data_IF_230530260714
#
_entry.id   IF_230530260714
#
_cell.length_a   1.000
_cell.length_b   1.000
_cell.length_c   1.000
_cell.angle_alpha   90.00
_cell.angle_beta   90.00
_cell.angle_gamma   90.00
#
_symmetry.space_group_name_H-M   'P 1'
#
loop_
_entity.id
_entity.type
_entity.pdbx_description
1 polymer ?
#
# COMPACT_ATOMS: atom_id res chain seq x y z
N UNK A 1 -0.65 -18.82 6.24
CA UNK A 1 -0.54 -17.66 7.50
C UNK A 1 -1.74 -16.56 7.44
N UNK A 2 -1.85 -16.05 8.23
CA UNK A 2 -3.21 -15.14 7.62
C UNK A 2 -3.17 -13.87 9.00
N UNK A 3 -3.04 -12.98 8.56
CA UNK A 3 -3.16 -11.54 9.25
C UNK A 3 -4.47 -10.51 9.49
N UNK A 4 -4.61 -10.17 10.36
CA UNK A 4 -5.31 -8.80 9.94
C UNK A 4 -5.23 -7.59 11.03
N UNK A 5 -5.30 -6.78 10.71
CA UNK A 5 -4.90 -5.02 11.06
C UNK A 5 -6.27 -4.30 10.83
N UNK A 6 -6.91 -3.85 12.17
CA UNK A 6 -7.72 -2.89 11.70
C UNK A 6 -7.72 -1.61 12.88
N UNK A 7 -8.06 -0.44 12.38
CA UNK A 7 -8.19 0.70 13.17
C UNK A 7 -9.39 1.39 12.76
N UNK A 8 -10.30 2.02 13.29
CA UNK A 8 -11.18 3.08 13.67
C UNK A 8 -10.64 4.19 13.36
N UNK A 9 -9.44 4.73 12.81
CA UNK A 9 -9.27 6.29 12.82
C UNK A 9 -10.44 7.14 11.10
N UNK A 10 -9.38 7.85 10.81
CA UNK A 10 -9.97 8.46 9.79
C UNK A 10 -9.77 7.84 7.88
N UNK A 11 -9.31 7.14 8.00
CA UNK A 11 -9.52 5.85 6.78
C UNK A 11 -8.71 6.82 5.77
N UNK A 12 -8.40 5.73 4.52
CA UNK A 12 -7.54 6.52 3.64
C UNK A 12 -7.41 7.40 2.71
N UNK A 13 -9.04 7.28 2.34
CA UNK A 13 -9.32 8.68 1.61
C UNK A 13 -8.95 10.05 2.22
N UNK A 14 -9.36 10.05 3.51
CA UNK A 14 -8.99 11.46 4.46
C UNK A 14 -7.45 11.30 4.80
N UNK A 15 -7.03 10.59 4.67
CA UNK A 15 -5.43 10.75 4.89
C UNK A 15 -4.86 11.11 3.70
N UNK A 16 -4.93 10.73 2.64
CA UNK A 16 -4.49 10.62 1.73
C UNK A 16 -4.61 12.31 0.69
N UNK A 17 -5.94 12.74 1.06
CA UNK A 17 -6.57 13.86 0.79
C UNK A 17 -5.35 15.47 1.07
N UNK A 18 -4.67 14.78 2.10
CA UNK A 18 -3.39 15.83 2.73
C UNK A 18 -2.45 15.61 1.17
N UNK A 19 -2.06 15.05 0.72
CA UNK A 19 -0.75 14.92 -0.45
C UNK A 19 -1.81 15.00 -2.12
N UNK A 20 -2.72 14.24 -2.00
CA UNK A 20 -3.34 14.11 -3.18
C UNK A 20 -4.98 14.16 -3.69
N UNK A 21 -5.26 15.05 -4.61
CA UNK A 21 -6.66 14.99 -4.55
C UNK A 21 -7.58 13.05 -5.31
N UNK A 22 -8.12 12.94 -4.55
CA UNK A 22 -8.82 11.78 -4.11
C UNK A 22 -10.12 12.35 -4.86
N UNK A 23 -10.97 11.08 -5.68
CA UNK A 23 -12.30 11.33 -6.37
C UNK A 23 -12.92 10.37 -6.02
N UNK A 24 -12.70 9.37 -5.12
CA UNK A 24 -13.12 8.80 -4.41
C UNK A 24 -12.43 7.27 -3.63
N UNK A 25 -13.15 7.30 -2.83
CA UNK A 25 -13.05 5.94 -1.74
C UNK A 25 -11.92 4.56 -2.58
N UNK A 26 -12.41 4.41 -3.48
CA UNK A 26 -11.86 3.22 -4.01
C UNK A 26 -11.03 3.99 -5.05
N UNK A 27 -11.12 4.94 -5.67
CA UNK A 27 -9.13 5.64 -6.30
C UNK A 27 -8.67 6.33 -4.97
N UNK A 28 -8.59 5.89 -3.46
CA UNK A 28 -8.01 6.17 -2.38
C UNK A 28 -7.09 5.09 -2.63
N UNK A 29 -8.22 3.57 -2.34
CA UNK A 29 -7.73 2.50 -2.08
C UNK A 29 -6.41 2.38 -3.12
N UNK A 30 -6.70 2.00 -4.39
CA UNK A 30 -5.73 2.35 -5.46
C UNK A 30 -4.51 2.90 -5.95
N UNK A 31 -5.43 3.96 -5.50
CA UNK A 31 -4.22 4.97 -4.94
C UNK A 31 -3.05 4.62 -3.92
N UNK A 32 -3.15 3.94 -3.07
CA UNK A 32 -2.49 4.10 -1.50
C UNK A 32 -1.32 2.70 -1.31
N UNK A 33 -2.03 1.52 -2.64
CA UNK A 33 -1.19 0.54 -2.65
C UNK A 33 -0.14 0.88 -4.00
N UNK A 34 0.26 2.21 -4.29
CA UNK A 34 1.10 2.41 -5.96
C UNK A 34 2.34 2.92 -5.03
N UNK A 35 3.27 2.77 -5.18
CA UNK A 35 4.57 2.73 -4.90
C UNK A 35 5.24 3.70 -4.44
N UNK A 36 5.46 4.57 -3.70
CA UNK A 36 6.03 6.01 -3.16
C UNK A 36 4.62 6.84 -2.58
N UNK A 37 3.36 6.04 -2.66
CA UNK A 37 2.38 7.02 -2.43
C UNK A 37 2.29 6.87 -0.09
N UNK A 38 1.98 8.23 -0.02
CA UNK A 38 1.88 7.95 1.59
C UNK A 38 1.21 9.61 1.50
N UNK A 39 0.31 9.66 3.01
CA UNK A 39 0.00 11.26 3.23
C UNK A 39 0.83 12.10 3.45
N UNK A 40 1.93 11.82 3.50
CA UNK A 40 3.79 12.61 3.34
C UNK A 40 4.30 12.92 2.15
N UNK A 41 3.26 12.63 0.99
CA UNK A 41 4.25 12.12 -0.05
C UNK A 41 4.56 13.40 -0.60
N UNK A 42 3.96 14.52 -1.05
CA UNK A 42 3.78 15.97 -1.17
C UNK A 42 3.87 17.04 -0.38
N UNK A 43 4.42 16.65 0.97
CA UNK A 43 4.74 17.36 2.08
C UNK A 43 5.97 18.19 2.29
N UNK A 44 6.62 19.21 2.52
CA UNK A 44 7.96 19.44 2.86
C UNK A 44 8.18 18.08 3.81
N UNK A 45 10.02 18.22 3.74
CA UNK A 45 10.72 17.03 4.89
C UNK A 45 10.34 17.24 6.05
N UNK A 46 10.23 18.32 6.62
CA UNK A 46 10.24 18.83 7.63
C UNK A 46 9.13 18.23 8.52
N UNK A 47 8.18 17.95 7.63
CA UNK A 47 6.60 17.49 7.57
C UNK A 47 6.64 15.95 7.24
N UNK A 48 7.78 15.36 7.05
CA UNK A 48 7.82 14.01 7.10
C UNK A 48 8.49 13.37 7.96
N UNK A 49 8.23 13.69 9.40
CA UNK A 49 9.09 13.11 9.90
C UNK A 49 9.27 12.08 10.82
N UNK A 50 8.32 11.25 10.12
CA UNK A 50 9.00 9.77 9.99
C UNK A 50 9.53 9.38 8.83
N UNK A 51 9.97 9.56 7.77
CA UNK A 51 10.44 9.47 6.48
C UNK A 51 9.69 8.46 6.07
N UNK A 52 8.71 8.52 6.00
CA UNK A 52 7.17 7.48 5.43
C UNK A 52 7.57 7.90 3.63
N UNK A 53 8.40 6.71 2.85
CA UNK A 53 8.61 6.96 1.70
C UNK A 53 7.02 6.06 0.77
N UNK A 54 6.39 5.78 1.09
CA UNK A 54 5.23 5.64 0.55
C UNK A 54 5.11 3.73 -0.23
N UNK A 55 5.81 2.56 0.34
CA UNK A 55 6.18 1.68 -0.31
C UNK A 55 5.53 0.57 0.47
N UNK A 56 5.71 1.08 1.94
CA UNK A 56 4.99 -0.41 2.44
C UNK A 56 4.15 -1.19 1.87
N UNK A 57 2.59 -0.18 1.82
CA UNK A 57 1.32 -0.52 1.17
C UNK A 57 1.51 -1.58 -0.32
N UNK A 58 2.86 -0.96 -1.34
CA UNK A 58 3.12 -1.06 -2.44
C UNK A 58 3.49 -2.80 -2.39
N UNK A 59 4.84 -2.57 -1.44
CA UNK A 59 5.37 -3.99 -1.19
C UNK A 59 4.59 -5.40 -0.54
N UNK A 60 3.78 -5.19 0.98
CA UNK A 60 2.65 -5.85 0.96
C UNK A 60 1.49 -5.95 0.08
N UNK A 61 0.93 -5.49 -1.01
CA UNK A 61 0.34 -5.69 -1.81
C UNK A 61 0.72 -6.42 -2.99
N UNK A 62 2.06 -6.27 -3.34
CA UNK A 62 2.41 -7.31 -4.21
C UNK A 62 3.23 -8.57 -3.58
N UNK A 63 3.56 -8.44 -2.58
CA UNK A 63 3.78 -9.59 -2.19
C UNK A 63 2.96 -11.00 -1.51
N UNK A 64 2.09 -10.59 -1.12
CA UNK A 64 1.24 -11.08 -0.46
C UNK A 64 -0.02 -11.58 -1.60
N UNK A 65 -0.25 -10.58 -3.06
CA UNK A 65 -1.25 -11.03 -4.04
C UNK A 65 -0.19 -12.10 -4.46
N UNK A 66 0.99 -12.06 -4.78
CA UNK A 66 1.72 -13.41 -5.35
C UNK A 66 1.78 -14.71 -4.67
N UNK A 67 0.94 -14.65 -3.71
CA UNK A 67 1.59 -15.62 -2.82
C UNK A 67 0.51 -16.08 -1.97
N UNK A 68 -0.78 -15.71 -2.21
CA UNK A 68 -1.95 -15.62 -1.51
C UNK A 68 -2.74 -14.68 -2.05
N UNK A 69 -3.41 -13.81 -1.00
CA UNK A 69 -4.45 -12.64 -1.34
C UNK A 69 -3.75 -11.28 -0.29
N UNK A 70 -4.23 -10.03 -0.78
CA UNK A 70 -3.95 -8.84 0.11
C UNK A 70 -5.68 -8.19 -0.30
N UNK A 71 -6.07 -7.89 1.50
CA UNK A 71 -7.01 -7.11 0.93
C UNK A 71 -6.80 -5.97 1.84
N UNK A 72 -7.55 -4.68 1.52
CA UNK A 72 -7.41 -3.14 2.05
C UNK A 72 -8.64 -2.75 1.99
N UNK A 73 -9.77 -2.28 2.36
CA UNK A 73 -10.42 -1.21 2.91
C UNK A 73 -10.85 -0.77 3.77
N UNK A 74 -11.19 0.67 3.87
CA UNK A 74 -11.91 1.84 3.94
C UNK A 74 -12.96 2.61 3.60
N UNK A 75 -13.62 3.78 4.49
CA UNK A 75 -15.20 3.77 4.03
C UNK A 75 -16.00 2.92 3.86
N UNK A 76 -16.41 3.50 2.45
CA UNK A 76 -17.03 2.52 1.69
C UNK A 76 -16.59 1.73 0.57
N UNK A 77 -14.91 1.20 0.39
CA UNK A 77 -14.59 0.75 -0.51
C UNK A 77 -13.65 -0.18 -0.07
N UNK A 78 -13.69 -1.56 -0.81
CA UNK A 78 -12.64 -2.12 -0.44
C UNK A 78 -11.95 -3.09 -1.81
N UNK A 79 -10.65 -3.37 -1.57
CA UNK A 79 -9.66 -4.13 -2.63
C UNK A 79 -9.57 -4.92 -2.30
N UNK A 80 -9.38 -6.23 -3.24
CA UNK A 80 -8.92 -7.83 -3.01
C UNK A 80 -7.70 -8.43 -4.22
N UNK A 81 -6.96 -7.93 -4.10
CA UNK A 81 -5.40 -8.39 -5.00
C UNK A 81 -5.14 -9.82 -4.99
N UNK A 82 -5.20 -10.62 -5.49
CA UNK A 82 -4.61 -11.84 -5.68
C UNK A 82 -4.07 -12.51 -7.21
N UNK A 83 -2.99 -12.79 -6.97
CA UNK A 83 -1.91 -12.59 -8.45
C UNK A 83 -1.75 -11.40 -9.02
N UNK A 84 -2.15 -10.86 -10.46
CA UNK A 84 -2.48 -9.39 -11.09
C UNK A 84 -3.94 -9.46 -11.38
N UNK A 85 -4.96 -10.06 -10.29
CA UNK A 85 -6.44 -9.31 -10.42
C UNK A 85 -6.61 -8.17 -9.11
N UNK A 86 -7.08 -7.43 -9.35
CA UNK A 86 -7.88 -6.62 -8.10
C UNK A 86 -9.26 -6.71 -7.98
N UNK A 87 -10.10 -6.97 -7.21
CA UNK A 87 -11.44 -6.84 -7.37
C UNK A 87 -11.88 -5.98 -6.15
N UNK A 88 -12.48 -4.75 -7.21
CA UNK A 88 -13.40 -4.17 -6.62
C UNK A 88 -14.58 -4.56 -5.75
N UNK A 89 -14.80 -3.89 -4.64
CA UNK A 89 -16.08 -4.15 -3.78
C UNK A 89 -16.32 -3.05 -3.06
N UNK A 90 -17.88 -2.60 -2.86
CA UNK A 90 -18.58 -1.62 -1.84
C UNK A 90 -19.01 -2.04 -0.53
N UNK A 91 -18.18 -2.13 0.44
CA UNK A 91 -17.83 -2.09 2.15
C UNK A 91 -18.13 -1.41 2.70
N UNK A 92 -18.73 -0.72 3.35
CA UNK A 92 -18.78 0.28 4.82
C UNK A 92 -18.23 -0.43 6.04
N UNK A 93 -17.13 0.41 6.43
CA UNK A 93 -15.99 0.40 7.37
C UNK A 93 -15.87 1.72 7.87
N UNK A 94 -16.03 1.86 9.05
CA UNK A 94 -15.64 3.57 9.73
C UNK A 94 -14.13 3.31 10.29
N UNK A 95 -13.31 3.01 9.46
CA UNK A 95 -11.85 3.38 10.13
C UNK A 95 -11.05 2.21 8.86
N UNK A 96 -9.89 2.02 8.80
CA UNK A 96 -8.76 1.36 8.24
C UNK A 96 -8.91 -0.19 8.42
N UNK A 97 -9.03 -1.80 7.27
CA UNK A 97 -8.69 -2.50 7.62
C UNK A 97 -7.87 -3.17 7.21
N UNK A 98 -6.72 -3.89 7.04
CA UNK A 98 -5.66 -4.50 5.66
C UNK A 98 -5.80 -5.95 6.65
N UNK A 99 -6.00 -7.02 5.41
CA UNK A 99 -6.23 -8.45 5.54
C UNK A 99 -4.96 -9.24 4.89
N UNK A 100 -3.65 -9.82 4.79
CA UNK A 100 -2.82 -10.55 4.51
C UNK A 100 -3.22 -11.69 5.19
N UNK A 101 -2.50 -12.42 3.58
CA UNK A 101 -2.78 -14.06 3.84
C UNK A 101 -1.40 -14.41 2.76
N UNK A 102 -0.95 -15.69 3.30
CA UNK A 102 0.27 -16.00 2.90
C UNK A 102 -0.25 -17.70 2.47
N UNK A 103 -0.56 -18.21 1.14
CA UNK A 103 -1.27 -19.30 1.29
C UNK A 103 0.18 -20.61 1.03
N UNK A 104 1.33 -19.90 0.37
CA UNK A 104 2.59 -20.72 0.50
C UNK A 104 4.02 -19.44 0.42
N UNK A 105 4.65 -19.61 1.46
CA UNK A 105 6.07 -18.24 1.54
C UNK A 105 7.08 -18.76 0.37
N UNK A 106 7.16 -17.88 0.44
CA UNK A 106 8.40 -18.30 -1.12
C UNK A 106 9.81 -18.83 -0.20
N UNK A 107 10.33 -19.39 -0.86
CA UNK A 107 11.73 -19.93 -0.35
C UNK A 107 13.01 -19.04 -0.03
N UNK A 108 12.89 -18.02 -1.06
CA UNK A 108 13.86 -16.62 -1.10
C UNK A 108 13.00 -15.81 -1.15
N UNK A 109 12.64 -15.22 0.36
CA UNK A 109 11.91 -13.82 0.67
C UNK A 109 12.42 -12.67 0.25
N UNK A 110 13.88 -12.48 0.68
CA UNK A 110 14.99 -10.76 0.46
C UNK A 110 15.05 -10.78 -1.16
N UNK A 111 15.17 -12.20 -1.64
CA UNK A 111 15.43 -11.68 -3.42
C UNK A 111 13.88 -10.89 -3.62
N UNK A 112 12.76 -11.98 -3.70
CA UNK A 112 11.61 -11.28 -4.12
C UNK A 112 10.99 -9.93 -3.74
N UNK A 113 11.67 -9.65 -2.12
CA UNK A 113 11.66 -8.00 -1.69
C UNK A 113 12.02 -7.28 -2.23
N UNK A 114 13.62 -7.24 -2.27
CA UNK A 114 14.48 -6.68 -3.70
C UNK A 114 14.07 -6.13 -4.85
N UNK A 115 13.60 -7.29 -5.68
CA UNK A 115 12.96 -7.14 -6.97
C UNK A 115 11.39 -6.51 -7.31
N UNK A 116 10.55 -6.46 -6.12
CA UNK A 116 9.30 -5.60 -5.83
C UNK A 116 9.74 -4.45 -5.41
N UNK A 117 10.69 -4.44 -4.50
CA UNK A 117 10.88 -2.60 -4.66
C UNK A 117 11.85 -1.82 -5.65
N UNK A 118 12.47 -3.00 -6.51
CA UNK A 118 13.36 -2.07 -7.55
C UNK A 118 12.48 -1.93 -8.57
N UNK A 119 11.59 -2.91 -8.31
CA UNK A 119 10.06 -2.16 -9.68
C UNK A 119 9.78 -1.58 -9.51
N UNK A 120 9.27 -0.80 -8.02
CA UNK A 120 8.17 -0.07 -7.43
C UNK A 120 9.31 1.40 -7.43
N UNK A 121 10.50 1.46 -7.02
CA UNK A 121 11.24 2.66 -7.44
C UNK A 121 11.12 2.66 -8.60
N UNK A 122 11.48 2.11 -9.82
CA UNK A 122 11.53 2.46 -11.31
C UNK A 122 10.05 2.87 -11.35
N UNK A 123 8.70 2.49 -11.07
CA UNK A 123 7.86 3.14 -11.54
C UNK A 123 7.36 4.30 -10.47
N UNK A 124 7.55 4.43 -10.02
CA UNK A 124 7.35 5.62 -9.15
C UNK A 124 8.26 7.11 -9.72
N UNK A 125 9.43 6.91 -10.01
CA UNK A 125 10.15 7.51 -10.93
C UNK A 125 9.31 7.48 -11.90
N UNK A 126 9.04 6.73 -12.72
CA UNK A 126 7.98 7.03 -13.98
C UNK A 126 6.89 8.25 -14.25
N UNK A 127 6.35 8.03 -12.35
CA UNK A 127 5.23 8.26 -12.24
C UNK A 127 5.63 10.16 -11.70
N UNK A 128 6.95 10.34 -11.29
CA UNK A 128 7.39 11.75 -11.05
C UNK A 128 7.74 11.97 -9.48
N UNK A 129 7.30 10.36 -9.07
CA UNK A 129 7.26 10.57 -7.67
C UNK A 129 9.17 10.45 -7.18
N UNK A 130 9.37 11.06 -7.19
CA UNK A 130 11.37 11.39 -6.41
C UNK A 130 11.49 10.93 -4.93
N UNK A 131 11.18 9.40 -4.62
CA UNK A 131 11.44 8.98 -3.72
C UNK A 131 11.69 7.42 -3.65
N UNK A 132 12.16 7.12 -2.64
CA UNK A 132 13.12 5.34 -2.39
C UNK A 132 12.57 5.02 -1.51
N UNK A 133 12.61 2.99 -1.28
CA UNK A 133 12.17 2.18 -0.55
C UNK A 133 13.02 2.93 0.70
N UNK A 134 12.56 3.22 1.92
CA UNK A 134 13.34 3.37 3.63
C UNK A 134 14.08 2.40 3.96
N UNK A 135 14.48 2.43 4.40
CA UNK A 135 15.45 0.96 6.01
C UNK A 135 14.27 0.50 5.94
N UNK A 136 13.36 0.72 6.58
CA UNK A 136 11.92 -0.37 7.14
C UNK A 136 11.14 -1.37 6.41
N UNK A 137 11.08 -0.35 4.85
CA UNK A 137 10.68 -1.12 3.68
C UNK A 137 11.30 -2.70 2.95
N UNK A 138 12.78 -2.14 3.23
CA UNK A 138 14.21 -3.50 2.55
C UNK A 138 14.51 -4.14 3.57
N UNK A 139 13.71 -3.90 5.08
CA UNK A 139 13.99 -4.81 6.51
C UNK A 139 12.95 -5.74 6.33
N UNK A 140 11.73 -5.89 6.13
CA UNK A 140 10.22 -6.48 6.44
C UNK A 140 10.42 -7.72 5.34
#
# INVERSE_FOLDING_TARGET
MEVAVIDEGVGISSSLERSFKIKSEMDALQMAIKPGVSCTTQVSETKNIYGNSGFGLFVLEQLFSSFGWFMLGSGSAKIVSQGKNINEQYLNFDGTYIGLRLNRPPKQFSGILSDIITEGERDAEVSGIKTTASGMSRLS
#
